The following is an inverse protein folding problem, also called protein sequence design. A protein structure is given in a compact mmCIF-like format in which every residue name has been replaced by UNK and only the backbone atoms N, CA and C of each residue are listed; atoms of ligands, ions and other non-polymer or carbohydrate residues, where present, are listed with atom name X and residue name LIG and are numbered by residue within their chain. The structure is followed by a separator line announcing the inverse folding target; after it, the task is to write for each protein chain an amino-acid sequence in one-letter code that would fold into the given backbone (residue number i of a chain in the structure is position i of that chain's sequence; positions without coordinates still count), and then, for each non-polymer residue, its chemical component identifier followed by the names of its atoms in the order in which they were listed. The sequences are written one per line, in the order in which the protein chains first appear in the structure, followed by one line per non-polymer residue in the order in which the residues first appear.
data_IF_298936963059
#
_entry.id   IF_298936963059
#
_cell.length_a   1.000
_cell.length_b   1.000
_cell.length_c   1.000
_cell.angle_alpha   90.00
_cell.angle_beta   90.00
_cell.angle_gamma   90.00
#
_symmetry.space_group_name_H-M   'P 1'
#
loop_
_entity.id
_entity.type
_entity.pdbx_description
1 polymer ?
#
# COMPACT_ATOMS: atom_id res chain seq x y z
N UNK A 1 17.83 -19.20 -38.10
CA UNK A 1 16.85 -18.25 -38.23
C UNK A 1 16.18 -18.15 -36.26
N UNK A 2 16.69 -17.26 -35.97
CA UNK A 2 16.00 -16.80 -34.41
C UNK A 2 14.88 -16.14 -34.62
N UNK A 3 13.64 -17.10 -33.82
CA UNK A 3 12.35 -16.57 -33.80
C UNK A 3 11.95 -15.86 -33.10
N UNK A 4 12.00 -14.58 -33.11
CA UNK A 4 11.60 -13.49 -32.60
C UNK A 4 10.38 -13.56 -31.67
N UNK A 5 10.22 -13.67 -30.60
CA UNK A 5 8.56 -13.81 -30.10
C UNK A 5 7.74 -12.42 -30.45
N UNK A 6 6.78 -11.67 -30.60
CA UNK A 6 6.40 -10.72 -30.80
C UNK A 6 6.80 -9.77 -29.07
N UNK A 7 6.80 -8.57 -29.02
CA UNK A 7 6.45 -8.34 -27.75
C UNK A 7 5.07 -8.18 -27.26
N UNK A 8 5.70 -8.81 -25.62
CA UNK A 8 4.33 -9.33 -25.47
C UNK A 8 3.13 -8.28 -24.83
N UNK A 9 2.03 -8.43 -25.51
CA UNK A 9 0.88 -7.09 -24.97
C UNK A 9 -0.28 -7.99 -24.69
N UNK A 10 -1.28 -7.29 -23.31
CA UNK A 10 -1.94 -7.72 -22.39
C UNK A 10 -2.90 -6.58 -22.86
N UNK A 11 -2.91 -6.10 -23.95
CA UNK A 11 -4.26 -5.35 -24.35
C UNK A 11 -5.14 -6.33 -24.82
N UNK A 12 -5.13 -7.33 -25.43
CA UNK A 12 -6.38 -8.02 -25.87
C UNK A 12 -7.05 -9.14 -24.51
N UNK A 13 -6.08 -9.29 -23.78
CA UNK A 13 -6.41 -9.75 -22.22
C UNK A 13 -7.20 -8.55 -21.66
N UNK A 14 -6.77 -7.49 -21.50
CA UNK A 14 -7.61 -6.47 -21.36
C UNK A 14 -8.92 -6.01 -21.88
N UNK A 15 -9.31 -5.90 -22.83
CA UNK A 15 -10.19 -6.01 -23.35
C UNK A 15 -10.81 -7.30 -23.46
N UNK A 16 -10.61 -8.96 -23.19
CA UNK A 16 -11.41 -10.01 -23.31
C UNK A 16 -12.41 -9.78 -21.70
N UNK A 17 -11.78 -9.23 -20.85
CA UNK A 17 -11.81 -9.16 -19.41
C UNK A 17 -13.01 -8.11 -19.10
N UNK A 18 -13.16 -7.18 -19.92
CA UNK A 18 -12.85 -5.84 -19.84
C UNK A 18 -12.58 -4.87 -18.57
N UNK A 19 -11.60 -4.69 -18.77
CA UNK A 19 -10.85 -3.90 -17.98
C UNK A 19 -10.17 -2.81 -18.58
N UNK A 20 -10.56 -1.53 -17.80
CA UNK A 20 -10.38 -0.32 -18.62
C UNK A 20 -9.48 0.21 -17.65
N UNK A 21 -8.33 0.66 -18.78
CA UNK A 21 -6.76 1.07 -18.46
C UNK A 21 -7.04 2.27 -18.42
N UNK A 22 -7.34 3.20 -18.78
CA UNK A 22 -7.32 4.86 -18.99
C UNK A 22 -8.96 5.52 -18.31
N UNK A 23 -8.06 6.54 -17.64
CA UNK A 23 -9.40 7.41 -17.23
C UNK A 23 -9.63 8.63 -18.49
N UNK A 24 -10.73 8.90 -18.28
CA UNK A 24 -11.28 9.74 -19.29
C UNK A 24 -10.41 11.58 -18.96
N UNK A 25 -9.59 12.25 -19.49
CA UNK A 25 -9.22 13.58 -19.17
C UNK A 25 -9.88 14.33 -17.87
N UNK A 26 -11.54 14.50 -18.14
CA UNK A 26 -12.05 15.63 -16.97
C UNK A 26 -11.27 14.39 -15.58
N UNK A 27 -11.38 13.01 -15.84
CA UNK A 27 -11.16 12.40 -14.41
C UNK A 27 -9.59 12.89 -13.52
N UNK A 28 -9.33 13.47 -14.50
CA UNK A 28 -7.42 13.54 -14.37
C UNK A 28 -7.33 15.08 -13.61
N UNK A 29 -7.99 15.59 -14.20
CA UNK A 29 -8.24 17.05 -13.83
C UNK A 29 -9.20 17.42 -12.40
N UNK A 30 -9.86 16.42 -12.42
CA UNK A 30 -10.88 16.34 -10.98
C UNK A 30 -9.95 15.72 -9.99
N UNK A 31 -8.92 14.50 -10.21
CA UNK A 31 -8.12 13.83 -9.16
C UNK A 31 -7.61 15.16 -8.88
N UNK A 32 -6.67 15.99 -9.77
CA UNK A 32 -5.43 16.68 -9.70
C UNK A 32 -6.22 18.26 -8.57
N UNK A 33 -6.95 18.34 -8.73
CA UNK A 33 -7.58 19.07 -8.31
C UNK A 33 -8.58 19.09 -6.86
N UNK A 34 -8.56 17.77 -7.15
CA UNK A 34 -9.03 16.94 -5.56
C UNK A 34 -8.62 18.02 -4.31
N UNK A 35 -9.38 18.09 -3.06
CA UNK A 35 -8.88 18.22 -1.57
C UNK A 35 -9.63 17.40 -0.35
N UNK A 36 -8.91 17.57 0.26
CA UNK A 36 -9.11 16.67 1.90
C UNK A 36 -10.77 17.09 2.31
N UNK A 37 -11.50 16.41 1.64
CA UNK A 37 -12.76 16.62 2.82
C UNK A 37 -12.93 16.85 4.03
N UNK A 38 -12.06 16.17 5.14
CA UNK A 38 -11.75 16.24 6.20
C UNK A 38 -11.09 17.12 7.18
N UNK A 39 -10.41 17.72 6.41
CA UNK A 39 -8.81 18.56 6.37
C UNK A 39 -8.91 19.06 7.77
N UNK A 40 -10.33 20.01 8.52
CA UNK A 40 -10.61 20.55 9.51
C UNK A 40 -10.75 19.46 10.58
N UNK A 41 -11.04 18.40 10.40
CA UNK A 41 -11.09 16.98 11.80
C UNK A 41 -9.87 16.25 11.67
N UNK A 42 -8.80 16.43 11.28
CA UNK A 42 -7.83 15.95 11.08
C UNK A 42 -6.96 16.10 12.82
N UNK A 43 -6.23 15.03 13.33
CA UNK A 43 -5.24 14.67 14.10
C UNK A 43 -3.65 15.01 13.79
N UNK A 44 -3.17 16.19 14.42
CA UNK A 44 -2.06 16.03 13.69
C UNK A 44 -1.33 14.57 14.59
N UNK A 45 -0.65 13.97 13.95
CA UNK A 45 0.36 12.72 14.27
C UNK A 45 1.69 13.06 13.35
N UNK A 46 1.99 14.23 12.71
CA UNK A 46 3.18 13.93 12.00
C UNK A 46 4.40 13.34 12.72
N UNK A 47 4.54 13.86 14.48
CA UNK A 47 5.53 13.43 14.90
C UNK A 47 5.84 11.90 15.01
N UNK A 48 4.66 10.98 15.18
CA UNK A 48 5.01 9.60 15.20
C UNK A 48 5.64 9.33 13.61
N UNK A 49 6.50 8.32 14.09
CA UNK A 49 7.71 8.28 13.02
C UNK A 49 7.47 7.31 12.12
N UNK A 50 6.04 7.31 11.39
CA UNK A 50 5.75 6.34 10.40
C UNK A 50 6.60 5.62 9.57
N UNK A 51 6.52 4.72 8.97
CA UNK A 51 7.13 3.64 7.44
C UNK A 51 6.70 3.40 6.62
N UNK A 52 6.28 2.89 5.44
CA UNK A 52 6.26 2.49 4.60
C UNK A 52 6.97 1.07 3.98
N UNK A 53 7.02 0.05 3.71
CA UNK A 53 7.11 -1.48 3.45
C UNK A 53 6.48 -1.82 1.94
N UNK A 54 7.37 -1.75 0.79
CA UNK A 54 6.49 -2.00 -0.49
C UNK A 54 7.41 -2.37 -1.48
N UNK A 55 6.85 -2.96 -2.72
CA UNK A 55 7.83 -3.23 -3.49
C UNK A 55 8.44 -2.15 -4.19
N UNK A 56 10.13 -2.33 -4.73
CA UNK A 56 10.52 -1.71 -5.37
C UNK A 56 9.70 -1.14 -6.56
N UNK A 57 9.98 0.35 -6.55
CA UNK A 57 8.81 1.17 -7.60
C UNK A 57 7.95 1.45 -7.07
N UNK A 58 6.91 0.75 -6.73
CA UNK A 58 5.84 1.34 -6.21
C UNK A 58 5.70 2.79 -6.11
N UNK A 59 4.55 3.41 -6.04
CA UNK A 59 4.04 4.72 -5.35
C UNK A 59 2.59 4.93 -5.28
N UNK A 60 1.98 3.57 -4.68
CA UNK A 60 0.58 3.86 -4.62
C UNK A 60 0.87 3.66 -3.19
N UNK A 61 1.63 3.85 -2.34
CA UNK A 61 1.81 3.52 -0.91
C UNK A 61 0.54 3.53 0.01
N UNK A 62 -0.24 2.87 0.37
CA UNK A 62 -1.53 2.56 0.79
C UNK A 62 -1.32 2.38 2.17
N UNK A 63 0.12 2.26 3.09
CA UNK A 63 -0.14 1.66 4.22
C UNK A 63 1.36 1.78 5.44
N UNK A 64 1.02 3.01 5.98
CA UNK A 64 2.67 2.76 7.17
C UNK A 64 2.59 2.29 8.44
N UNK A 65 3.35 1.90 8.91
CA UNK A 65 3.27 1.51 10.03
C UNK A 65 4.61 2.44 11.20
N UNK A 66 4.09 2.11 12.93
CA UNK A 66 5.02 2.33 13.58
C UNK A 66 4.97 1.45 14.88
N UNK A 67 5.98 0.70 15.52
CA UNK A 67 5.19 -0.19 16.52
C UNK A 67 6.61 0.07 17.57
N UNK A 68 5.67 0.33 18.98
CA UNK A 68 6.22 0.71 20.18
C UNK A 68 5.76 -0.37 20.85
N UNK A 69 7.16 -0.91 21.92
CA UNK A 69 7.10 -1.36 23.11
C UNK A 69 6.22 -0.77 23.98
N UNK A 70 5.06 -1.05 24.71
CA UNK A 70 4.54 -0.54 26.29
C UNK A 70 4.69 -1.41 27.39
N UNK A 71 4.07 -0.74 28.46
CA UNK A 71 4.40 -2.12 29.78
C UNK A 71 3.17 -3.21 29.60
N UNK A 72 2.66 -3.22 28.75
CA UNK A 72 1.18 -4.41 28.70
C UNK A 72 1.80 -5.19 27.70
N UNK A 73 2.99 -4.81 26.91
CA UNK A 73 3.12 -5.40 25.24
C UNK A 73 3.88 -4.74 24.49
N UNK A 74 2.58 -4.19 23.17
CA UNK A 74 3.09 -3.56 22.11
C UNK A 74 1.96 -2.49 21.83
N UNK A 75 2.35 -1.82 21.19
CA UNK A 75 1.16 -0.63 20.30
C UNK A 75 1.42 -0.91 18.67
N UNK A 76 0.54 -1.15 17.59
CA UNK A 76 1.10 -1.18 16.40
C UNK A 76 -0.10 0.13 16.00
N UNK A 77 0.99 1.06 15.66
CA UNK A 77 0.36 2.51 14.82
C UNK A 77 0.17 2.26 13.18
N UNK A 78 -0.83 2.12 12.43
CA UNK A 78 -1.48 1.55 11.34
C UNK A 78 -1.72 2.63 10.82
N UNK A 79 -1.18 3.51 9.80
CA UNK A 79 -1.66 4.52 8.59
C UNK A 79 -2.30 4.09 7.77
N UNK A 80 -3.80 4.22 7.68
CA UNK A 80 -3.91 3.46 5.80
C UNK A 80 -4.51 5.39 5.31
N UNK A 81 -4.05 5.14 3.90
CA UNK A 81 -4.38 6.43 3.05
C UNK A 81 -5.73 6.41 3.18
N UNK A 82 -5.89 8.08 3.36
CA UNK A 82 -7.53 8.36 3.50
C UNK A 82 -7.72 8.84 2.14
N UNK A 83 -7.83 7.70 1.05
CA UNK A 83 -7.92 8.31 -0.16
C UNK A 83 -9.52 8.73 -0.46
N UNK A 84 -10.24 7.94 0.21
CA UNK A 84 -12.19 8.56 -0.20
C UNK A 84 -12.18 9.96 0.96
N UNK A 85 -11.50 10.39 1.26
CA UNK A 85 -11.61 11.77 2.11
C UNK A 85 -11.63 13.05 0.42
N UNK A 86 -10.67 12.19 -0.31
CA UNK A 86 -10.31 13.27 -1.86
C UNK A 86 -11.47 12.76 -3.30
N UNK A 87 -12.63 12.16 -2.39
CA UNK A 87 -13.88 11.55 -3.59
C UNK A 87 -14.99 12.13 -3.11
N UNK A 88 -15.59 13.11 -3.58
CA UNK A 88 -16.94 13.63 -3.02
C UNK A 88 -18.13 13.24 -3.45
N UNK A 89 -18.81 13.25 -2.88
CA UNK A 89 -20.12 12.54 -2.89
C UNK A 89 -20.76 13.04 -3.79
N UNK A 90 -21.30 11.92 -5.25
CA UNK A 90 -21.80 12.27 -6.13
C UNK A 90 -21.38 12.86 -7.61
N UNK A 91 -19.73 12.58 -7.42
CA UNK A 91 -18.49 13.41 -8.45
C UNK A 91 -18.42 12.22 -9.34
N UNK A 92 -17.87 12.47 -10.62
CA UNK A 92 -17.42 11.66 -11.60
C UNK A 92 -16.55 10.90 -10.87
N UNK A 93 -15.88 11.31 -10.43
CA UNK A 93 -14.58 10.16 -9.42
C UNK A 93 -15.46 9.21 -8.75
N UNK A 94 -16.43 9.65 -8.28
CA UNK A 94 -16.87 8.38 -7.24
C UNK A 94 -17.62 7.30 -8.06
N UNK A 95 -18.33 8.10 -8.90
CA UNK A 95 -18.94 7.21 -10.41
C UNK A 95 -18.07 5.93 -10.54
N UNK A 96 -16.97 6.58 -11.28
CA UNK A 96 -15.66 5.99 -11.99
C UNK A 96 -14.96 4.87 -10.64
N UNK A 97 -14.82 5.19 -9.56
CA UNK A 97 -14.20 4.07 -8.83
C UNK A 97 -15.53 3.17 -7.89
N UNK A 98 -16.66 3.49 -8.00
CA UNK A 98 -17.58 2.02 -7.67
C UNK A 98 -17.64 1.51 -9.36
N UNK A 99 -17.56 2.11 -10.32
CA UNK A 99 -17.61 1.36 -11.84
C UNK A 99 -16.46 0.12 -11.65
N UNK A 100 -15.11 0.48 -11.19
CA UNK A 100 -13.84 0.13 -11.57
C UNK A 100 -13.75 -0.84 -10.19
N UNK A 101 -13.96 -0.60 -9.04
CA UNK A 101 -13.98 -1.48 -7.72
C UNK A 101 -12.56 -1.35 -7.18
N UNK A 102 -12.05 -1.89 -7.64
CA UNK A 102 -10.50 -2.34 -7.39
C UNK A 102 -9.59 -1.87 -8.22
N UNK A 103 -8.04 -1.95 -7.84
CA UNK A 103 -7.33 -2.31 -9.29
C UNK A 103 -6.96 -3.35 -9.32
N UNK A 104 -6.96 -4.04 -10.95
CA UNK A 104 -6.29 -4.92 -11.39
C UNK A 104 -4.92 -4.79 -12.20
N UNK A 105 -4.15 -5.73 -11.38
CA UNK A 105 -2.54 -5.96 -11.55
C UNK A 105 -2.60 -6.58 -12.85
N UNK A 106 -2.12 -5.63 -13.90
CA UNK A 106 -1.65 -7.09 -15.22
C UNK A 106 -0.38 -6.83 -14.85
N UNK A 107 0.60 -7.79 -15.88
CA UNK A 107 1.74 -7.65 -15.66
C UNK A 107 2.71 -6.53 -16.42
N UNK A 108 2.46 -5.55 -17.39
CA UNK A 108 2.66 -4.54 -17.92
C UNK A 108 2.26 -3.35 -16.94
N UNK A 109 1.01 -3.46 -16.83
CA UNK A 109 0.57 -2.14 -16.34
C UNK A 109 -0.71 -2.09 -15.28
N UNK A 110 -1.42 -1.42 -13.68
CA UNK A 110 -2.06 -1.47 -13.38
C UNK A 110 -2.88 -1.14 -14.48
N UNK A 111 -4.16 -1.92 -14.41
CA UNK A 111 -5.85 -0.58 -14.31
C UNK A 111 -6.24 -0.11 -13.13
N UNK A 112 -5.88 0.93 -12.59
CA UNK A 112 -5.83 1.76 -11.30
C UNK A 112 -7.55 2.03 -10.71
N UNK A 113 -7.67 1.69 -9.72
CA UNK A 113 -8.94 2.47 -9.33
C UNK A 113 -9.08 3.98 -9.30
N UNK A 114 -8.39 4.49 -8.97
CA UNK A 114 -8.36 5.83 -8.84
C UNK A 114 -7.33 6.63 -9.80
N UNK A 115 -7.53 7.46 -10.34
CA UNK A 115 -6.18 8.47 -11.35
C UNK A 115 -5.08 8.21 -10.34
N UNK A 116 -3.87 8.83 -11.20
CA UNK A 116 -2.54 8.71 -10.67
C UNK A 116 -2.18 9.72 -9.13
N UNK A 117 -2.50 10.71 -10.00
CA UNK A 117 -2.92 12.06 -9.27
C UNK A 117 -2.99 11.83 -8.00
N UNK A 118 -4.33 10.69 -7.38
CA UNK A 118 -4.54 10.15 -6.21
C UNK A 118 -4.27 9.24 -5.79
N UNK A 119 -3.92 8.16 -6.21
CA UNK A 119 -2.89 6.62 -6.21
C UNK A 119 -2.09 7.24 -5.78
N UNK A 120 -1.07 7.78 -6.74
CA UNK A 120 0.49 7.75 -6.69
C UNK A 120 1.01 9.09 -6.11
N UNK A 121 0.15 10.23 -5.62
CA UNK A 121 0.07 11.38 -5.15
C UNK A 121 -0.67 11.76 -3.99
N UNK A 122 -1.70 12.64 -4.07
CA UNK A 122 -2.36 13.33 -2.77
C UNK A 122 -2.72 11.89 -1.76
N UNK A 123 -3.43 10.78 -1.90
CA UNK A 123 -3.56 9.50 -1.35
C UNK A 123 -2.90 8.57 -1.01
N UNK A 124 -1.49 8.75 -1.73
CA UNK A 124 0.12 7.81 -1.36
C UNK A 124 0.44 8.50 -0.23
N UNK A 125 0.73 7.76 0.64
CA UNK A 125 1.81 8.08 2.23
C UNK A 125 3.47 8.31 1.53
N UNK A 126 3.94 8.97 0.59
CA UNK A 126 5.27 9.10 0.23
C UNK A 126 5.85 10.03 1.39
N UNK A 127 7.05 9.57 1.34
CA UNK A 127 8.17 9.86 2.36
C UNK A 127 8.15 11.63 2.31
N UNK A 128 8.25 11.66 3.61
CA UNK A 128 8.62 13.63 4.00
C UNK A 128 7.66 14.48 3.44
N UNK A 129 6.56 13.70 3.32
CA UNK A 129 4.89 14.30 2.66
C UNK A 129 4.12 14.40 4.02
N UNK A 130 3.45 15.26 3.75
CA UNK A 130 2.37 15.98 4.85
C UNK A 130 1.01 14.86 4.54
N UNK A 131 0.39 13.67 4.75
CA UNK A 131 -0.42 13.12 4.00
C UNK A 131 -2.03 12.97 4.95
N UNK A 132 -2.99 12.80 4.47
CA UNK A 132 -3.96 12.30 4.95
C UNK A 132 -4.10 10.75 5.57
N UNK A 133 -4.50 10.32 6.15
CA UNK A 133 -4.69 9.09 6.91
C UNK A 133 -5.90 8.63 7.67
N UNK A 134 -6.53 7.23 7.97
CA UNK A 134 -6.95 6.88 8.51
C UNK A 134 -6.50 6.05 10.20
N UNK A 135 -5.93 6.98 11.22
CA UNK A 135 -4.54 5.68 11.81
C UNK A 135 -5.29 5.31 12.88
N UNK A 136 -5.02 3.86 12.71
CA UNK A 136 -5.13 2.50 13.69
C UNK A 136 -4.32 2.53 14.83
N UNK A 137 -4.48 2.77 16.00
CA UNK A 137 -3.44 2.54 16.93
C UNK A 137 -4.09 1.21 18.01
N UNK A 138 -3.47 -0.02 17.89
CA UNK A 138 -3.69 -1.07 18.55
C UNK A 138 -2.69 -1.35 19.08
N UNK A 139 -3.45 -1.88 20.78
CA UNK A 139 -3.13 -2.36 22.03
C UNK A 139 -3.09 -3.62 21.55
N UNK A 140 -1.93 -4.54 21.73
CA UNK A 140 -1.32 -6.03 22.28
C UNK A 140 -0.87 -6.20 23.25
N UNK A 141 -0.82 -7.29 23.88
CA UNK A 141 -0.78 -8.04 24.74
C UNK A 141 0.33 -8.43 24.97
N UNK A 142 0.92 -9.20 25.93
CA UNK A 142 2.53 -9.78 25.84
C UNK A 142 2.37 -11.01 25.16
N UNK A 143 0.93 -11.65 24.59
CA UNK A 143 0.66 -12.90 23.95
C UNK A 143 0.50 -12.37 22.97
N UNK A 144 0.39 -11.13 22.11
CA UNK A 144 -0.23 -10.65 20.80
C UNK A 144 -1.17 -10.47 21.02
N UNK A 145 -2.42 -11.02 21.84
CA UNK A 145 -3.48 -10.83 21.56
C UNK A 145 -4.46 -9.10 21.66
N UNK A 146 -4.96 -8.52 20.85
CA UNK A 146 -5.70 -7.55 20.51
C UNK A 146 -6.40 -7.12 21.97
N UNK A 147 -6.14 -6.55 22.86
CA UNK A 147 -6.45 -5.61 24.22
C UNK A 147 -7.03 -4.53 23.92
N UNK A 148 -7.01 -3.37 23.10
CA UNK A 148 -7.32 -2.51 22.79
C UNK A 148 -7.15 -1.75 21.23
N UNK A 149 -8.16 -1.04 20.58
CA UNK A 149 -8.13 -0.07 19.80
C UNK A 149 -8.26 1.27 19.38
N UNK A 150 -7.61 1.94 18.72
CA UNK A 150 -8.38 3.59 18.62
C UNK A 150 -8.46 3.63 17.07
N UNK A 151 -9.46 4.50 16.73
CA UNK A 151 -9.49 5.02 15.01
C UNK A 151 -10.01 6.47 15.30
N UNK A 152 -8.34 7.38 14.37
CA UNK A 152 -8.76 8.45 14.20
C UNK A 152 -8.52 8.77 12.87
N UNK A 153 -8.96 9.95 12.15
CA UNK A 153 -8.51 10.81 10.78
C UNK A 153 -7.30 11.38 11.48
N UNK A 154 -6.13 11.35 10.49
CA UNK A 154 -4.76 12.38 11.12
C UNK A 154 -4.35 12.80 9.83
N UNK A 155 -3.30 13.64 9.69
CA UNK A 155 -2.85 14.13 9.57
C UNK A 155 -0.88 13.37 9.48
N UNK A 156 -0.28 12.51 8.81
CA UNK A 156 0.91 11.91 9.21
C UNK A 156 2.31 12.40 8.20
N UNK A 157 3.55 11.51 8.60
CA UNK A 157 4.39 12.13 7.58
C UNK A 157 5.25 10.67 7.50
N UNK A 158 5.32 10.16 6.63
CA UNK A 158 6.06 9.11 6.38
C UNK A 158 7.84 9.29 6.12
N UNK A 159 8.26 8.76 7.08
CA UNK A 159 10.09 8.88 7.38
C UNK A 159 10.77 8.56 6.41
N UNK A 160 10.38 7.12 5.97
CA UNK A 160 11.15 6.08 5.33
C UNK A 160 10.13 5.23 4.64
N UNK A 161 10.73 5.40 3.17
CA UNK A 161 9.92 4.13 1.97
C UNK A 161 11.15 3.29 2.00
N UNK A 162 10.48 1.90 2.52
CA UNK A 162 11.34 0.64 2.76
C UNK A 162 10.97 -0.22 1.99
N UNK A 163 11.75 -1.18 1.25
CA UNK A 163 11.25 -2.42 0.56
C UNK A 163 11.61 -3.66 0.92
N UNK A 164 10.90 -4.90 0.49
CA UNK A 164 10.77 -6.17 1.81
C UNK A 164 12.01 -6.67 1.81
N UNK A 165 12.66 -6.99 0.54
CA UNK A 165 14.39 -7.68 0.15
C UNK A 165 15.16 -6.46 1.28
N UNK A 166 15.21 -5.53 0.99
CA UNK A 166 15.97 -4.71 2.04
C UNK A 166 15.61 -4.77 3.61
N UNK A 167 14.72 -4.64 3.94
CA UNK A 167 14.17 -4.66 5.17
C UNK A 167 14.50 -5.87 5.82
N UNK A 168 14.29 -6.77 5.21
CA UNK A 168 14.84 -7.95 5.34
C UNK A 168 16.52 -8.42 5.50
N UNK A 169 16.75 -7.68 5.05
CA UNK A 169 18.64 -7.75 4.95
C UNK A 169 19.32 -6.88 5.94
N UNK A 170 18.27 -5.86 6.54
CA UNK A 170 18.67 -4.69 7.61
C UNK A 170 18.41 -6.08 9.03
N UNK A 171 17.27 -6.55 8.94
CA UNK A 171 17.26 -7.61 10.06
C UNK A 171 17.93 -8.66 10.23
N UNK A 172 18.61 -8.90 8.89
CA UNK A 172 19.45 -10.11 9.23
C UNK A 172 21.12 -9.52 9.68
N UNK A 173 21.13 -7.70 9.48
CA UNK A 173 22.17 -7.71 10.01
C UNK A 173 22.19 -6.57 11.28
N UNK A 174 21.25 -6.70 11.98
CA UNK A 174 20.70 -6.09 12.95
C UNK A 174 20.87 -4.66 12.90
N UNK A 175 20.38 -4.00 11.78
CA UNK A 175 20.23 -2.55 11.36
C UNK A 175 18.57 -2.23 11.01
N UNK A 176 17.58 -2.94 11.32
CA UNK A 176 16.30 -2.74 11.13
C UNK A 176 15.69 -1.21 11.83
N UNK A 177 15.40 -0.53 10.61
CA UNK A 177 14.50 1.02 10.93
C UNK A 177 13.85 0.78 12.52
N UNK A 178 14.31 2.01 13.24
CA UNK A 178 13.60 1.97 14.79
C UNK A 178 11.65 1.92 15.03
N UNK A 179 11.49 2.96 13.73
CA UNK A 179 9.94 2.43 13.28
C UNK A 179 9.41 1.01 13.34
N UNK A 180 10.52 -0.23 12.80
CA UNK A 180 9.88 -1.17 12.64
C UNK A 180 10.58 -2.41 13.44
N UNK A 181 11.56 -1.71 14.56
CA UNK A 181 12.34 -2.63 15.22
C UNK A 181 11.42 -3.84 16.02
N UNK A 182 10.50 -3.63 16.52
CA UNK A 182 9.51 -4.77 17.14
C UNK A 182 9.08 -5.32 16.20
N UNK A 183 8.99 -4.95 14.59
CA UNK A 183 8.21 -5.90 14.03
C UNK A 183 8.51 -7.68 14.10
N UNK A 184 9.61 -8.12 14.05
CA UNK A 184 9.96 -9.34 14.22
C UNK A 184 8.89 -10.37 15.49
N UNK A 185 9.56 -9.52 16.41
CA UNK A 185 8.80 -10.00 17.65
C UNK A 185 7.00 -10.14 17.68
N UNK A 186 6.26 -9.05 17.18
CA UNK A 186 5.18 -8.38 17.21
C UNK A 186 4.70 -9.57 16.12
N UNK A 187 5.19 -9.60 14.39
CA UNK A 187 4.93 -10.84 13.44
C UNK A 187 4.58 -12.30 14.03
N UNK A 188 5.70 -12.51 15.01
CA UNK A 188 5.34 -13.98 15.55
C UNK A 188 4.10 -14.01 16.58
N UNK A 189 4.37 -13.06 17.64
CA UNK A 189 3.14 -13.48 18.42
C UNK A 189 1.87 -13.33 17.81
N UNK A 190 1.66 -12.29 16.34
CA UNK A 190 0.17 -12.12 15.77
C UNK A 190 0.05 -13.91 15.00
N UNK A 191 1.64 -14.90 14.71
CA UNK A 191 0.60 -15.84 13.85
C UNK A 191 1.08 -16.78 14.79
N UNK A 192 1.49 -16.84 16.68
CA UNK A 192 1.49 -17.84 17.49
C UNK A 192 -0.20 -17.48 17.69
N UNK A 193 -0.77 -16.17 17.88
CA UNK A 193 -2.56 -15.89 17.70
C UNK A 193 -2.97 -16.83 16.84
N UNK A 194 -2.49 -16.46 15.69
CA UNK A 194 -3.41 -16.80 14.60
C UNK A 194 -3.53 -18.65 14.47
N UNK A 195 -2.43 -19.07 15.25
CA UNK A 195 -2.31 -20.74 15.67
C UNK A 195 -3.97 -21.22 16.66
N UNK A 196 -3.56 -20.15 17.48
CA UNK A 196 -4.34 -20.46 18.63
C UNK A 196 -6.11 -19.99 18.33
N UNK A 197 -6.21 -19.34 17.10
CA UNK A 197 -7.48 -19.07 17.13
C UNK A 197 -7.79 -20.18 15.83
N UNK A 198 -7.21 -20.99 15.39
CA UNK A 198 -7.50 -21.95 14.26
C UNK A 198 -7.43 -21.91 13.08
N UNK A 199 -6.77 -20.37 12.73
CA UNK A 199 -6.64 -19.70 11.71
C UNK A 199 -6.21 -20.63 10.67
N UNK A 200 -6.98 -20.02 9.21
CA UNK A 200 -6.21 -21.32 8.00
C UNK A 200 -5.28 -20.54 7.40
N UNK A 201 -4.11 -20.76 7.00
CA UNK A 201 -3.07 -20.52 6.01
C UNK A 201 -3.12 -21.19 5.08
N UNK A 202 -2.99 -20.77 4.00
CA UNK A 202 -3.20 -21.53 2.71
C UNK A 202 -2.08 -20.94 1.65
N UNK A 203 -0.69 -21.98 2.09
CA UNK A 203 0.65 -21.26 0.59
C UNK A 203 0.29 -21.44 -0.63
N UNK A 204 -0.36 -21.01 -1.14
CA UNK A 204 -1.06 -20.97 -2.87
C UNK A 204 0.13 -20.80 -3.59
N UNK A 205 0.94 -21.46 -4.61
CA UNK A 205 1.45 -20.66 -5.08
C UNK A 205 1.40 -19.88 -6.00
N UNK A 206 2.10 -18.85 -5.91
CA UNK A 206 2.30 -17.59 -6.92
C UNK A 206 3.10 -17.60 -8.37
N UNK A 207 2.89 -17.20 -9.48
CA UNK A 207 3.38 -16.87 -10.26
C UNK A 207 3.99 -15.19 -10.30
N UNK A 208 5.03 -15.11 -10.82
CA UNK A 208 5.70 -13.85 -11.11
C UNK A 208 6.10 -13.43 -12.75
N UNK A 209 5.92 -12.59 -13.21
CA UNK A 209 6.34 -12.36 -14.75
C UNK A 209 7.49 -11.26 -14.50
N UNK A 210 7.82 -11.60 -15.23
CA UNK A 210 8.96 -10.36 -14.79
C UNK A 210 9.79 -10.30 -16.28
N UNK A 211 10.29 -9.14 -16.60
CA UNK A 211 10.68 -8.58 -17.97
C UNK A 211 12.40 -8.57 -18.06
N UNK A 212 13.25 -9.70 -18.36
CA UNK A 212 14.46 -10.01 -18.81
C UNK A 212 14.81 -9.03 -19.82
N UNK A 213 16.17 -7.97 -19.38
CA UNK A 213 16.90 -7.94 -20.71
C UNK A 213 17.33 -8.69 -22.03
N UNK A 214 17.46 -8.63 -22.96
CA UNK A 214 18.37 -9.60 -23.87
C UNK A 214 19.28 -8.35 -24.47
N UNK A 215 20.35 -8.58 -24.23
CA UNK A 215 21.84 -7.99 -25.14
C UNK A 215 21.66 -8.29 -26.42
N UNK A 216 20.66 -9.07 -26.99
CA UNK A 216 20.81 -9.66 -28.50
C UNK A 216 19.38 -9.27 -29.03
N UNK A 217 18.56 -9.04 -28.27
CA UNK A 217 16.83 -8.98 -29.36
C UNK A 217 16.27 -8.30 -28.54
N UNK A 218 16.49 -6.88 -27.55
CA UNK A 218 15.65 -6.03 -27.12
C UNK A 218 14.83 -6.69 -25.81
N UNK A 219 14.16 -5.88 -25.31
CA UNK A 219 13.03 -6.24 -24.01
C UNK A 219 12.30 -7.22 -24.08
N UNK A 220 12.01 -8.37 -23.61
CA UNK A 220 11.25 -9.77 -23.51
C UNK A 220 10.45 -9.89 -22.44
N UNK A 221 9.55 -10.67 -22.05
CA UNK A 221 8.81 -11.09 -21.27
C UNK A 221 8.90 -12.33 -20.90
#
# INVERSE_FOLDING_TARGET
MKLYAAALDFDPVAHEFNVPRDFPTQLHEEAASAQDLYSDQREDLREIPFVTIDPVGSRDLDQAVYIEKTTAGFRVHYAIADVAAFIAPGSALEQASIERGQTIYLPDFPARLHPEELSEGAGSLLQGEDRPAVVWSIDLDELGEVSGFHVRRALVNSRARLDYDQAQQDLDNGLLHSSIEHLPTVGRLRQESALRREAINLSIPSQRVVRVADEAAGEHY
#
